data_IF_341968207796
#
_entry.id   IF_341968207796
#
_cell.length_a   1.000
_cell.length_b   1.000
_cell.length_c   1.000
_cell.angle_alpha   90.00
_cell.angle_beta   90.00
_cell.angle_gamma   90.00
#
_symmetry.space_group_name_H-M   'P 1'
#
loop_
_entity.id
_entity.type
_entity.pdbx_description
1 polymer ?
#
# COMPACT_ATOMS: atom_id res chain seq x y z
N UNK A 1 20.82 -13.22 0.92
CA UNK A 1 21.49 -13.74 -0.52
C UNK A 1 20.38 -13.14 -1.79
N UNK A 2 21.36 -11.95 -2.34
CA UNK A 2 20.13 -11.64 -3.31
C UNK A 2 20.78 -12.68 -4.91
N UNK A 3 19.23 -13.25 -4.52
CA UNK A 3 19.42 -14.30 -5.66
C UNK A 3 19.11 -13.65 -6.65
N UNK A 4 20.19 -14.21 -7.94
CA UNK A 4 20.34 -13.62 -9.17
C UNK A 4 19.56 -14.06 -10.46
N UNK A 5 19.14 -12.99 -11.07
CA UNK A 5 18.49 -13.16 -11.71
C UNK A 5 18.39 -14.09 -12.86
N UNK A 6 17.80 -14.96 -13.40
CA UNK A 6 17.96 -15.77 -15.07
C UNK A 6 17.84 -14.70 -16.17
N UNK A 7 18.57 -14.94 -17.17
CA UNK A 7 18.59 -14.54 -18.38
C UNK A 7 17.09 -13.85 -18.63
N UNK A 8 16.03 -14.91 -18.28
CA UNK A 8 14.91 -15.02 -18.84
C UNK A 8 14.25 -14.04 -17.74
N UNK A 9 14.09 -13.83 -16.72
CA UNK A 9 14.02 -13.57 -15.48
C UNK A 9 13.97 -11.51 -15.63
N UNK A 10 15.43 -11.24 -16.17
CA UNK A 10 15.97 -10.02 -16.27
C UNK A 10 15.06 -9.72 -17.59
N UNK A 11 15.21 -10.41 -18.84
CA UNK A 11 14.55 -9.47 -20.04
C UNK A 11 12.64 -9.32 -19.78
N UNK A 12 12.46 -10.40 -18.88
CA UNK A 12 10.94 -10.30 -18.75
C UNK A 12 10.27 -9.34 -17.60
N UNK A 13 11.73 -8.46 -16.92
CA UNK A 13 11.59 -7.32 -15.77
C UNK A 13 11.79 -6.23 -17.07
N UNK A 14 12.42 -6.15 -17.68
CA UNK A 14 13.16 -5.26 -18.98
C UNK A 14 11.80 -5.12 -19.83
N UNK A 15 11.33 -5.83 -20.36
CA UNK A 15 10.03 -5.75 -21.28
C UNK A 15 8.77 -5.27 -20.36
N UNK A 16 8.82 -5.44 -18.92
CA UNK A 16 7.84 -4.76 -17.99
C UNK A 16 7.59 -3.42 -17.98
N UNK A 17 9.10 -2.76 -17.58
CA UNK A 17 9.46 -1.57 -18.09
C UNK A 17 9.46 -0.69 -18.69
N UNK A 18 9.76 -1.31 -20.07
CA UNK A 18 9.10 -1.21 -21.46
C UNK A 18 8.07 -0.33 -21.69
N UNK A 19 6.99 -1.62 -21.74
CA UNK A 19 5.73 -1.20 -21.41
C UNK A 19 5.06 -0.76 -20.56
N UNK A 20 5.28 -0.51 -19.14
CA UNK A 20 4.74 0.50 -18.16
C UNK A 20 5.31 1.85 -18.85
N UNK A 21 6.94 1.77 -19.37
CA UNK A 21 7.00 3.72 -19.84
C UNK A 21 5.89 3.66 -21.28
N UNK A 22 5.75 3.17 -22.13
CA UNK A 22 5.02 2.98 -23.50
C UNK A 22 3.86 3.22 -23.00
N UNK A 23 3.14 2.65 -21.95
CA UNK A 23 1.48 2.26 -21.95
C UNK A 23 0.95 3.11 -20.93
N UNK A 24 2.10 4.29 -19.65
CA UNK A 24 1.82 4.51 -18.38
C UNK A 24 0.44 5.67 -18.69
N UNK A 25 0.66 6.52 -20.00
CA UNK A 25 -0.04 7.73 -20.46
C UNK A 25 -1.66 7.17 -20.74
N UNK A 26 -1.90 6.09 -21.38
CA UNK A 26 -2.89 5.30 -21.97
C UNK A 26 -3.27 4.80 -20.33
N UNK A 27 -2.96 3.93 -19.83
CA UNK A 27 -3.51 3.58 -18.90
C UNK A 27 -3.80 4.51 -17.53
N UNK A 28 -2.91 5.38 -17.01
CA UNK A 28 -3.39 6.71 -16.14
C UNK A 28 -4.36 7.18 -16.26
N UNK A 29 -4.56 7.84 -18.00
CA UNK A 29 -5.81 7.98 -17.92
C UNK A 29 -6.84 8.03 -17.82
N UNK A 30 -6.80 5.84 -18.62
CA UNK A 30 -8.18 5.04 -17.75
C UNK A 30 -8.56 5.06 -16.47
N UNK A 31 -7.36 4.82 -15.59
CA UNK A 31 -7.77 5.34 -14.50
C UNK A 31 -8.30 6.05 -13.70
N UNK A 32 -7.64 7.21 -13.72
CA UNK A 32 -8.42 8.44 -13.27
C UNK A 32 -9.06 9.24 -14.12
N UNK A 33 -10.40 8.79 -15.11
CA UNK A 33 -11.09 9.35 -15.44
C UNK A 33 -11.74 10.19 -14.71
N UNK A 34 -12.11 11.55 -15.48
CA UNK A 34 -12.65 12.59 -14.57
C UNK A 34 -14.50 12.78 -14.79
N UNK A 35 -14.38 11.98 -15.90
CA UNK A 35 -16.08 11.32 -15.60
C UNK A 35 -16.62 10.85 -14.21
N UNK A 36 -15.97 9.67 -13.91
CA UNK A 36 -16.10 8.83 -12.92
C UNK A 36 -15.74 9.49 -11.67
N UNK A 37 -14.33 9.96 -11.20
CA UNK A 37 -14.13 10.70 -10.17
C UNK A 37 -13.72 11.87 -10.28
N UNK A 38 -14.50 12.44 -10.10
CA UNK A 38 -14.67 14.21 -10.46
C UNK A 38 -14.05 14.96 -9.94
N UNK A 39 -13.26 15.99 -9.94
CA UNK A 39 -12.26 16.81 -9.55
C UNK A 39 -12.67 17.69 -8.29
N UNK A 40 -12.50 17.68 -7.17
CA UNK A 40 -12.80 18.45 -5.44
C UNK A 40 -12.06 19.65 -5.48
N UNK A 41 -12.84 20.57 -4.71
CA UNK A 41 -12.17 21.36 -4.36
C UNK A 41 -11.32 21.53 -3.42
N UNK A 42 -11.26 20.52 -2.23
CA UNK A 42 -10.70 19.90 -0.69
C UNK A 42 -10.49 18.60 -0.93
N UNK A 43 -9.84 18.15 -2.22
CA UNK A 43 -9.10 17.17 -2.37
C UNK A 43 -8.46 15.92 -1.03
N UNK A 44 -8.42 15.00 -0.97
CA UNK A 44 -8.68 13.94 0.01
C UNK A 44 -7.55 13.21 -0.25
N UNK A 45 -6.24 12.96 0.06
CA UNK A 45 -5.44 11.34 0.34
C UNK A 45 -4.96 10.67 1.22
N UNK A 46 -5.52 9.62 0.97
CA UNK A 46 -5.42 8.26 2.46
C UNK A 46 -4.60 7.29 1.75
N UNK A 47 -3.72 7.63 2.66
CA UNK A 47 -2.58 6.30 2.67
C UNK A 47 -2.99 4.94 3.29
N UNK A 48 -3.06 3.86 2.70
CA UNK A 48 -3.08 2.66 3.79
C UNK A 48 -1.28 2.80 4.18
N UNK A 49 -1.62 1.88 5.04
CA UNK A 49 0.01 1.36 5.96
C UNK A 49 -0.41 0.40 6.78
N UNK A 50 0.57 -0.58 6.78
CA UNK A 50 0.52 -1.66 7.82
C UNK A 50 1.29 -3.04 7.06
N UNK A 51 1.56 -4.29 7.90
CA UNK A 51 2.31 -5.01 7.27
C UNK A 51 1.54 -5.91 5.95
N UNK A 52 1.93 -6.79 4.81
CA UNK A 52 1.37 -7.56 4.67
C UNK A 52 0.09 -8.52 4.85
N UNK A 53 -1.23 -8.98 4.52
CA UNK A 53 -1.93 -9.30 5.47
C UNK A 53 -2.43 -8.80 6.86
N UNK A 54 -2.60 -7.47 6.97
CA UNK A 54 -2.83 -6.78 7.45
C UNK A 54 -4.38 -6.71 7.61
N UNK A 55 -4.63 -6.58 6.09
CA UNK A 55 -5.96 -6.70 5.90
C UNK A 55 -6.55 -5.03 5.74
N UNK A 56 -5.78 -4.54 4.86
CA UNK A 56 -5.88 -3.31 4.27
C UNK A 56 -6.56 -3.24 2.89
N UNK A 57 -6.62 -4.08 2.12
CA UNK A 57 -7.45 -3.98 1.16
C UNK A 57 -8.87 -4.23 1.66
N UNK A 58 -9.29 -4.75 2.28
CA UNK A 58 -10.64 -4.80 3.16
C UNK A 58 -11.15 -3.83 3.58
N UNK A 59 -10.30 -3.59 4.89
CA UNK A 59 -10.25 -1.72 5.06
C UNK A 59 -10.44 -0.62 4.16
N UNK A 60 -9.99 -0.73 2.83
CA UNK A 60 -9.84 0.32 1.53
C UNK A 60 -11.34 0.13 1.23
N UNK A 61 -11.52 -0.99 0.76
CA UNK A 61 -12.21 -1.53 0.38
C UNK A 61 -13.81 -0.86 0.61
N UNK A 62 -14.08 -1.03 2.44
CA UNK A 62 -15.17 -0.58 3.32
C UNK A 62 -15.10 1.21 3.34
N UNK A 63 -14.17 1.72 3.34
CA UNK A 63 -14.30 3.39 3.45
C UNK A 63 -14.06 3.36 2.08
N UNK A 64 -14.52 2.98 0.93
CA UNK A 64 -14.49 3.48 -0.05
C UNK A 64 -16.05 3.39 -0.25
N UNK A 65 -16.66 1.93 0.35
CA UNK A 65 -18.03 1.67 0.63
C UNK A 65 -18.50 2.80 1.05
N UNK A 66 -18.27 2.97 2.21
CA UNK A 66 -18.78 4.25 3.36
C UNK A 66 -19.05 5.70 2.49
N UNK A 67 -18.27 5.92 1.88
CA UNK A 67 -18.64 7.38 1.21
C UNK A 67 -19.67 7.56 -0.26
N UNK A 68 -19.64 6.24 -0.46
CA UNK A 68 -20.14 5.98 -2.34
C UNK A 68 -21.77 6.68 -1.87
N UNK A 69 -22.25 6.35 -0.36
CA UNK A 69 -23.59 7.27 -0.35
C UNK A 69 -23.78 8.57 -0.37
N UNK A 70 -22.22 8.97 0.05
CA UNK A 70 -22.30 10.34 0.04
C UNK A 70 -22.32 11.10 -1.51
N UNK A 71 -22.43 10.24 -2.47
CA UNK A 71 -22.39 10.55 -4.24
C UNK A 71 -21.15 11.15 -4.71
N UNK A 72 -19.82 10.44 -3.50
CA UNK A 72 -18.91 10.96 -4.31
C UNK A 72 -18.24 9.61 -4.38
N UNK A 73 -17.43 9.13 -5.42
CA UNK A 73 -16.54 7.88 -5.97
C UNK A 73 -15.35 8.25 -5.40
N UNK A 74 -14.38 7.48 -5.23
CA UNK A 74 -12.96 7.45 -4.29
C UNK A 74 -11.99 6.51 -5.95
N UNK A 75 -11.15 7.41 -5.85
CA UNK A 75 -10.11 6.65 -6.92
C UNK A 75 -8.84 6.04 -5.96
N UNK A 76 -9.30 4.48 -6.31
CA UNK A 76 -8.36 3.43 -5.19
C UNK A 76 -7.16 3.25 -6.15
N UNK A 77 -6.37 2.93 -6.04
CA UNK A 77 -4.86 2.58 -6.38
C UNK A 77 -4.19 2.16 -6.16
N UNK A 78 -4.21 0.64 -6.43
CA UNK A 78 -3.91 -0.86 -5.74
C UNK A 78 -2.31 -1.31 -6.42
N UNK A 79 -1.25 -0.52 -6.02
CA UNK A 79 0.18 -1.69 -6.68
C UNK A 79 -0.15 -2.88 -7.57
N UNK A 80 -1.29 -3.84 -6.92
CA UNK A 80 -1.36 -5.02 -6.42
C UNK A 80 -2.18 -5.59 -7.88
N UNK A 81 -3.49 -4.38 -7.86
CA UNK A 81 -3.90 -4.29 -9.29
C UNK A 81 -3.56 -4.30 -10.69
N UNK A 82 -2.06 -2.86 -9.92
CA UNK A 82 -1.55 -3.02 -11.48
C UNK A 82 -0.77 -3.77 -11.98
N UNK A 83 -0.15 -4.54 -11.14
CA UNK A 83 0.65 -5.75 -11.52
C UNK A 83 0.05 -6.41 -12.98
N UNK A 84 -1.18 -6.75 -12.78
CA UNK A 84 -1.92 -7.23 -14.10
C UNK A 84 -2.50 -6.46 -15.28
N UNK A 85 -1.91 -5.37 -15.71
CA UNK A 85 -1.66 -4.48 -16.87
C UNK A 85 -0.01 -4.80 -17.73
N UNK A 86 1.03 -5.89 -16.89
CA UNK A 86 2.05 -6.14 -17.25
C UNK A 86 1.79 -7.24 -18.17
N UNK A 87 1.96 -7.05 -19.17
CA UNK A 87 2.31 -8.65 -20.05
C UNK A 87 3.39 -9.23 -19.09
N UNK A 88 3.41 -10.90 -18.96
CA UNK A 88 3.75 -11.72 -18.41
C UNK A 88 3.67 -11.93 -16.64
N UNK A 89 2.79 -11.28 -16.19
CA UNK A 89 2.53 -11.48 -14.52
C UNK A 89 1.76 -12.51 -14.74
N UNK A 90 2.19 -13.12 -13.58
CA UNK A 90 1.40 -14.65 -13.67
C UNK A 90 1.10 -14.65 -11.67
N UNK A 91 1.16 -14.37 -10.89
CA UNK A 91 1.20 -14.00 -9.64
C UNK A 91 2.45 -14.26 -8.91
N UNK A 92 2.76 -15.57 -9.59
CA UNK A 92 3.85 -16.24 -8.55
C UNK A 92 5.63 -15.21 -8.98
N UNK A 93 5.51 -14.72 -9.93
CA UNK A 93 6.90 -14.00 -10.55
C UNK A 93 6.48 -12.17 -9.84
N UNK A 94 6.06 -12.33 -9.04
CA UNK A 94 5.43 -10.70 -8.61
C UNK A 94 6.74 -9.68 -8.44
N UNK A 95 7.41 -10.39 -7.90
CA UNK A 95 8.86 -9.93 -7.66
C UNK A 95 9.55 -8.94 -8.75
N UNK A 96 9.14 -9.78 -10.01
CA UNK A 96 10.23 -9.45 -11.64
C UNK A 96 9.71 -7.88 -11.60
N UNK A 97 8.21 -7.80 -12.02
CA UNK A 97 7.00 -6.42 -12.14
C UNK A 97 7.61 -4.99 -10.84
N UNK A 98 8.05 -4.95 -10.10
CA UNK A 98 8.32 -3.90 -9.38
C UNK A 98 8.24 -2.86 -9.52
N UNK A 99 9.43 -3.10 -10.68
CA UNK A 99 9.63 -1.59 -11.41
C UNK A 99 8.75 -1.04 -12.09
N UNK A 100 8.11 -1.87 -13.44
CA UNK A 100 7.14 -1.90 -13.94
C UNK A 100 5.65 -0.85 -13.35
N UNK A 101 5.25 -1.65 -12.55
CA UNK A 101 4.38 -1.25 -11.08
C UNK A 101 4.48 -0.04 -10.89
N UNK A 102 5.49 0.37 -9.87
CA UNK A 102 5.99 1.86 -9.33
C UNK A 102 5.98 2.77 -10.56
N UNK A 103 6.26 2.63 -12.19
CA UNK A 103 6.33 3.58 -13.09
C UNK A 103 4.17 3.78 -13.20
N UNK A 104 3.71 3.02 -13.50
CA UNK A 104 2.46 3.01 -13.12
C UNK A 104 1.79 3.43 -12.32
N UNK A 105 1.66 3.31 -10.93
CA UNK A 105 1.15 4.02 -9.95
C UNK A 105 1.86 5.24 -9.75
N UNK A 106 3.36 5.82 -9.99
CA UNK A 106 3.71 6.85 -10.22
C UNK A 106 3.31 8.20 -11.02
N UNK A 107 2.80 7.40 -12.27
CA UNK A 107 1.72 7.64 -12.93
C UNK A 107 0.37 8.48 -12.44
N UNK A 108 -0.51 7.27 -12.22
CA UNK A 108 -1.85 7.54 -11.70
C UNK A 108 -1.62 8.45 -11.00
N UNK A 109 -0.87 8.82 -9.93
CA UNK A 109 -0.14 9.52 -9.08
C UNK A 109 -0.36 11.01 -9.47
N UNK A 110 0.31 11.20 -10.50
CA UNK A 110 0.70 12.34 -11.20
C UNK A 110 -0.69 12.86 -12.05
N UNK A 111 -1.47 12.03 -12.19
CA UNK A 111 -2.76 12.71 -13.23
C UNK A 111 -3.64 12.82 -11.82
N UNK A 112 -3.96 11.94 -10.97
CA UNK A 112 -5.06 12.27 -9.88
C UNK A 112 -4.65 13.36 -9.39
N UNK A 113 -2.85 13.91 -8.56
CA UNK A 113 -3.02 14.92 -8.00
C UNK A 113 -3.42 16.77 -8.61
N UNK A 114 -2.86 16.06 -10.29
CA UNK A 114 -2.58 17.50 -11.83
C UNK A 114 -4.44 17.53 -11.67
N UNK A 115 -5.20 16.60 -11.50
CA UNK A 115 -6.90 16.79 -12.09
C UNK A 115 -8.09 16.66 -10.76
N UNK A 116 -6.97 17.26 -9.34
CA UNK A 116 -7.75 16.70 -7.89
C UNK A 116 -8.73 16.13 -7.64
N UNK A 117 -8.55 14.92 -8.05
CA UNK A 117 -9.21 13.75 -7.42
C UNK A 117 -8.98 13.28 -6.11
N UNK A 118 -10.04 12.86 -5.30
CA UNK A 118 -9.58 12.11 -4.01
C UNK A 118 -9.18 11.24 -4.41
N UNK A 119 -7.87 10.65 -3.44
CA UNK A 119 -8.08 9.39 -3.85
C UNK A 119 -7.24 8.33 -1.98
N UNK A 120 -6.77 6.99 -2.49
CA UNK A 120 -6.68 5.89 -1.55
C UNK A 120 -5.41 5.24 -2.49
N UNK A 121 -3.92 5.47 -1.54
CA UNK A 121 -2.98 4.35 -2.08
C UNK A 121 -2.98 3.10 -1.10
N UNK A 122 -3.52 2.19 -1.78
CA UNK A 122 -3.52 0.71 -0.86
C UNK A 122 -2.12 0.26 -1.34
N UNK A 123 -0.61 0.70 -0.36
CA UNK A 123 0.31 0.34 0.05
C UNK A 123 0.53 -0.43 1.44
N UNK A 124 1.60 -0.43 1.18
CA UNK A 124 2.32 -1.06 2.61
C UNK A 124 2.40 0.15 3.31
N UNK A 125 3.32 1.21 2.74
CA UNK A 125 3.71 2.89 3.36
C UNK A 125 5.37 2.09 3.98
N UNK A 126 6.02 1.26 3.70
CA UNK A 126 7.31 0.69 4.29
C UNK A 126 8.55 1.27 3.74
N UNK A 127 8.34 1.81 2.50
CA UNK A 127 9.47 3.09 1.90
C UNK A 127 9.40 4.32 2.35
N UNK A 128 10.03 4.34 3.67
CA UNK A 128 9.93 5.56 3.83
C UNK A 128 10.16 6.67 3.15
N UNK A 129 11.11 7.27 1.97
CA UNK A 129 11.32 8.38 1.86
C UNK A 129 10.41 8.31 0.58
N UNK A 130 9.97 7.11 -0.10
CA UNK A 130 9.06 7.03 -1.15
C UNK A 130 7.59 7.91 -0.75
N UNK A 131 7.57 7.02 0.62
CA UNK A 131 6.45 7.72 1.14
C UNK A 131 6.28 9.37 1.59
N UNK A 132 7.30 9.72 1.91
CA UNK A 132 7.76 11.23 2.78
C UNK A 132 7.42 12.13 1.38
N UNK A 133 8.59 11.75 0.25
CA UNK A 133 8.11 12.50 -1.31
C UNK A 133 6.52 12.30 -1.86
N UNK A 134 5.75 11.15 -1.37
CA UNK A 134 4.71 11.35 -1.62
C UNK A 134 3.39 11.93 -1.13
N UNK A 135 3.75 12.16 0.44
CA UNK A 135 3.07 13.04 1.01
C UNK A 135 3.31 14.32 0.95
N UNK A 136 4.58 14.91 0.91
CA UNK A 136 5.20 16.43 0.65
C UNK A 136 4.30 16.97 -0.82
N UNK A 137 4.47 15.84 -1.46
CA UNK A 137 3.69 16.27 -2.80
C UNK A 137 1.97 16.57 -3.14
N UNK A 138 1.46 15.65 -1.66
CA UNK A 138 -0.05 15.86 -1.76
C UNK A 138 -0.28 17.09 -0.81
N UNK A 139 0.73 17.55 0.13
CA UNK A 139 0.59 19.03 1.54
C UNK A 139 1.06 19.96 0.24
N UNK A 140 2.09 20.07 -0.82
CA UNK A 140 2.02 21.19 -1.61
C UNK A 140 1.03 21.78 -2.50
N UNK A 141 -0.06 20.49 -2.85
CA UNK A 141 -1.03 20.58 -3.54
C UNK A 141 -2.36 21.20 -2.51
N UNK A 142 -2.01 21.40 -0.98
CA UNK A 142 -3.32 21.83 -0.48
C UNK A 142 -3.69 21.06 -0.29
N UNK A 143 -3.73 19.92 -0.04
CA UNK A 143 -4.85 18.54 0.07
C UNK A 143 -4.69 17.95 1.58
N UNK A 144 -5.55 17.59 1.65
CA UNK A 144 -5.59 17.09 3.13
C UNK A 144 -5.56 15.30 3.33
N UNK A 145 -4.62 15.20 4.06
CA UNK A 145 -3.76 14.03 4.08
C UNK A 145 -3.89 13.01 5.74
N UNK A 146 -4.40 11.58 4.89
CA UNK A 146 -4.68 11.11 5.91
C UNK A 146 -3.82 9.50 5.65
N UNK A 147 -3.43 8.85 6.91
CA UNK A 147 -2.36 7.71 6.77
C UNK A 147 -3.74 6.87 7.67
N UNK A 148 -4.26 5.58 7.15
CA UNK A 148 -4.86 4.75 7.50
C UNK A 148 -3.68 3.39 8.43
N UNK A 149 -3.40 3.44 8.73
CA UNK A 149 -2.34 2.35 9.57
C UNK A 149 -3.36 1.47 9.84
N UNK A 150 -3.61 0.06 9.05
CA UNK A 150 -3.92 -1.11 9.53
C UNK A 150 -3.43 -2.05 10.40
N UNK A 151 -3.63 -2.47 11.25
CA UNK A 151 -2.77 -3.29 12.31
C UNK A 151 -3.39 -5.13 12.88
N UNK A 152 -2.47 -5.72 12.08
CA UNK A 152 -2.67 -7.46 12.55
C UNK A 152 -1.99 -8.00 13.27
N UNK A 153 -2.28 -8.87 14.52
CA UNK A 153 -1.19 -9.67 15.40
C UNK A 153 -0.12 -10.15 13.60
N UNK A 154 1.10 -10.17 14.07
CA UNK A 154 1.77 -10.63 13.27
C UNK A 154 1.84 -12.17 12.36
N UNK A 155 1.72 -13.13 13.27
CA UNK A 155 1.55 -14.75 13.20
C UNK A 155 -0.48 -14.70 12.08
N UNK A 156 -0.91 -14.33 12.80
CA UNK A 156 -2.57 -14.25 11.88
C UNK A 156 -2.67 -13.46 10.39
N UNK A 157 -1.16 -12.24 10.43
CA UNK A 157 -1.21 -11.41 9.20
C UNK A 157 -0.75 -12.16 8.15
N UNK A 158 0.77 -13.07 8.77
CA UNK A 158 1.17 -14.45 8.13
C UNK A 158 0.46 -15.39 7.58
N UNK A 159 -0.50 -15.65 8.53
CA UNK A 159 -1.55 -17.01 8.10
C UNK A 159 -2.24 -16.70 6.82
N UNK A 160 -2.96 -14.97 6.65
CA UNK A 160 -3.28 -14.19 5.21
C UNK A 160 -2.64 -14.13 4.27
N UNK A 161 -1.62 -14.48 4.67
CA UNK A 161 -0.44 -13.84 3.91
C UNK A 161 0.19 -15.40 2.67
N UNK A 162 -0.29 -16.43 3.42
CA UNK A 162 0.29 -17.98 2.97
C UNK A 162 -0.95 -18.26 2.39
N UNK A 163 -2.38 -17.92 2.83
CA UNK A 163 -3.94 -18.05 2.33
C UNK A 163 -3.73 -17.36 1.38
N UNK A 164 -3.33 -16.26 0.67
CA UNK A 164 -3.53 -15.56 -0.48
C UNK A 164 -2.52 -16.38 -1.92
N UNK A 165 -1.30 -16.62 -1.05
CA UNK A 165 -0.12 -17.28 -2.22
C UNK A 165 -0.69 -18.33 -2.70
N UNK A 166 -1.50 -18.97 -1.59
CA UNK A 166 -2.26 -20.88 -2.59
C UNK A 166 -3.57 -19.91 -2.86
N UNK A 167 -4.15 -18.91 -3.07
CA UNK A 167 -5.42 -18.66 -3.81
C UNK A 167 -5.17 -17.53 -5.15
N UNK A 168 -4.17 -17.03 -4.75
CA UNK A 168 -3.61 -15.90 -6.07
C UNK A 168 -2.27 -16.00 -6.30
N UNK A 169 -1.42 -17.11 -6.11
CA UNK A 169 -0.44 -17.49 -6.72
C UNK A 169 1.13 -16.30 -6.02
N UNK A 170 0.68 -15.13 -5.39
CA UNK A 170 1.36 -13.96 -4.60
C UNK A 170 2.00 -14.78 -4.00
N UNK A 171 3.56 -15.28 -4.23
CA UNK A 171 4.58 -15.24 -2.82
C UNK A 171 5.17 -13.86 -2.36
N UNK A 172 4.81 -13.73 -1.32
CA UNK A 172 5.73 -13.45 -0.38
C UNK A 172 6.66 -13.63 0.84
N UNK A 173 8.23 -13.42 0.56
CA UNK A 173 8.81 -14.19 1.21
C UNK A 173 9.24 -13.74 2.97
N UNK A 174 9.17 -14.84 3.61
CA UNK A 174 8.97 -14.39 5.03
C UNK A 174 10.03 -13.22 5.17
N UNK A 175 11.04 -12.96 5.16
CA UNK A 175 11.88 -11.90 5.30
C UNK A 175 11.53 -10.63 5.10
N UNK A 176 10.60 -10.88 3.65
CA UNK A 176 10.36 -9.62 3.24
C UNK A 176 9.15 -9.03 4.26
N UNK A 177 7.90 -10.21 4.71
CA UNK A 177 7.39 -9.93 5.60
C UNK A 177 7.72 -9.37 6.77
N UNK A 178 8.48 -9.48 7.76
CA UNK A 178 9.13 -9.31 8.90
C UNK A 178 9.59 -8.00 8.39
N UNK A 179 10.37 -7.84 7.97
CA UNK A 179 10.89 -6.57 7.23
C UNK A 179 9.96 -5.40 7.40
N UNK A 180 8.90 -5.74 6.07
CA UNK A 180 7.54 -4.73 6.20
C UNK A 180 6.54 -4.80 7.47
N UNK A 181 7.03 -5.47 8.31
CA UNK A 181 5.45 -5.70 9.70
C UNK A 181 6.50 -4.21 10.35
N UNK A 182 7.97 -4.47 10.62
CA UNK A 182 8.79 -3.17 11.59
C UNK A 182 8.78 -1.96 10.68
N UNK A 183 9.56 -2.08 9.24
CA UNK A 183 8.88 -0.74 8.70
C UNK A 183 8.31 0.17 8.23
N UNK A 184 6.66 -0.81 7.99
CA UNK A 184 5.57 0.22 8.19
C UNK A 184 5.09 1.01 9.38
N UNK A 185 5.48 0.41 10.28
CA UNK A 185 4.97 1.41 11.44
C UNK A 185 6.06 2.78 11.73
N UNK A 186 7.54 1.68 11.64
CA UNK A 186 8.26 3.23 11.62
C UNK A 186 8.06 4.19 10.73
N UNK A 187 7.80 3.77 9.70
CA UNK A 187 7.40 5.34 8.82
C UNK A 187 6.31 5.86 8.88
N UNK A 188 5.69 5.13 9.58
CA UNK A 188 4.13 6.24 9.96
C UNK A 188 4.13 7.07 10.89
N UNK A 189 5.48 6.62 12.19
CA UNK A 189 5.19 7.08 13.05
C UNK A 189 6.31 8.39 12.70
N UNK A 190 7.48 8.03 11.69
CA UNK A 190 8.49 9.15 11.74
C UNK A 190 7.68 10.28 10.38
N UNK A 191 6.63 9.47 10.21
CA UNK A 191 5.97 10.78 9.11
C UNK A 191 4.90 11.61 9.82
N UNK A 192 4.22 11.11 11.14
CA UNK A 192 3.83 11.64 11.97
C UNK A 192 4.39 13.49 12.95
N UNK A 193 5.55 12.60 12.97
CA UNK A 193 6.48 13.50 13.64
C UNK A 193 7.12 14.71 12.65
N UNK A 194 7.59 14.22 11.55
CA UNK A 194 8.31 15.09 10.21
C UNK A 194 6.72 15.97 9.78
N UNK A 195 5.35 16.05 9.90
CA UNK A 195 4.54 16.17 9.58
C UNK A 195 3.35 16.85 10.48
N UNK A 196 3.38 17.35 11.46
CA UNK A 196 2.04 17.47 12.04
C UNK A 196 0.68 17.68 11.68
N UNK A 197 1.02 18.07 10.59
CA UNK A 197 -0.89 18.44 9.70
C UNK A 197 -1.37 17.03 9.53
N UNK A 198 -0.66 16.29 8.99
CA UNK A 198 -1.01 14.78 8.75
C UNK A 198 -2.46 13.82 9.65
N UNK A 199 -3.16 13.51 9.24
CA UNK A 199 -4.01 12.77 10.23
C UNK A 199 -3.40 11.33 10.41
N UNK A 200 -3.12 10.46 11.22
CA UNK A 200 -2.83 8.89 11.25
C UNK A 200 -4.12 8.48 11.90
N UNK A 201 -5.01 7.69 10.98
CA UNK A 201 -6.04 6.79 12.24
C UNK A 201 -5.76 5.36 12.20
N UNK A 202 -5.73 5.29 13.15
CA UNK A 202 -5.01 3.25 13.71
C UNK A 202 -6.24 2.75 13.61
N UNK A 203 -6.25 1.57 12.87
CA UNK A 203 -6.91 0.61 13.06
C UNK A 203 -6.75 -0.72 13.18
N UNK A 204 -7.07 -1.42 14.73
CA UNK A 204 -7.02 -3.18 14.96
C UNK A 204 -7.78 -3.93 14.68
N UNK A 205 -7.32 -4.72 14.01
CA UNK A 205 -8.31 -6.03 13.56
C UNK A 205 -8.15 -6.86 14.82
N UNK A 206 -9.28 -7.46 15.46
CA UNK A 206 -9.07 -8.47 16.36
C UNK A 206 -9.07 -9.81 15.23
N UNK A 207 -8.27 -11.09 16.58
CA UNK A 207 -8.36 -12.59 15.50
C UNK A 207 -9.69 -12.91 15.20
N UNK A 208 -10.50 -12.54 15.98
CA UNK A 208 -12.20 -13.35 15.83
C UNK A 208 -12.88 -12.21 14.92
N UNK A 209 -12.78 -10.97 14.07
CA UNK A 209 -13.13 -10.40 13.42
C UNK A 209 -14.37 -9.64 14.18
N UNK A 210 -14.42 -9.55 15.28
CA UNK A 210 -16.11 -9.65 16.38
C UNK A 210 -15.34 -8.04 17.31
N UNK A 211 -14.43 -7.49 16.92
CA UNK A 211 -13.81 -5.88 17.07
C UNK A 211 -12.70 -5.15 16.48
N UNK A 212 -13.56 -4.31 15.84
CA UNK A 212 -12.73 -3.20 15.53
C UNK A 212 -12.38 -1.90 16.40
N UNK A 213 -11.18 -2.23 16.62
CA UNK A 213 -10.61 -0.67 17.47
C UNK A 213 -9.59 0.04 16.95
N UNK A 214 -10.64 1.37 16.41
CA UNK A 214 -10.14 2.91 15.99
C UNK A 214 -10.19 3.68 16.56
N UNK A 215 -8.43 4.52 16.46
CA UNK A 215 -8.50 5.67 17.16
C UNK A 215 -7.90 6.73 15.81
N UNK A 216 -8.53 7.26 15.97
CA UNK A 216 -8.67 9.23 15.29
C UNK A 216 -7.31 9.83 15.70
N UNK A 217 -6.31 10.65 14.55
CA UNK A 217 -5.24 10.73 14.56
C UNK A 217 -4.37 10.93 15.98
N UNK A 218 -3.87 9.62 15.67
CA UNK A 218 -3.04 9.01 16.63
C UNK A 218 -1.25 10.02 16.76
N UNK A 219 -0.63 10.49 17.53
CA UNK A 219 0.42 11.19 17.68
C UNK A 219 2.01 9.53 17.29
N UNK A 220 1.62 8.84 18.01
CA UNK A 220 2.23 7.53 17.44
C UNK A 220 1.78 5.77 17.91
N UNK A 221 1.68 5.72 16.75
CA UNK A 221 1.19 4.30 16.72
C UNK A 221 1.20 3.40 18.43
N UNK A 222 2.70 3.41 18.72
CA UNK A 222 3.58 2.37 19.87
C UNK A 222 2.94 2.55 21.36
N UNK A 223 2.15 4.04 21.08
CA UNK A 223 1.13 4.48 22.41
C UNK A 223 0.04 3.41 22.21
N UNK A 224 -0.59 2.73 21.48
CA UNK A 224 -1.30 1.63 21.09
C UNK A 224 -1.22 0.54 21.15
N UNK A 225 -0.27 0.21 20.08
CA UNK A 225 0.57 -0.99 19.98
C UNK A 225 1.75 -1.10 20.51
N UNK A 226 2.17 -1.18 21.64
CA UNK A 226 3.39 -1.91 22.06
C UNK A 226 4.00 -3.00 21.44
N UNK A 227 5.24 -3.38 20.74
CA UNK A 227 6.16 -3.81 20.35
C UNK A 227 6.08 -4.77 20.93
N UNK A 228 5.53 -6.47 20.86
CA UNK A 228 5.78 -7.41 21.84
C UNK A 228 6.88 -8.33 20.84
N UNK A 229 7.27 -8.60 19.73
CA UNK A 229 8.04 -9.32 18.77
C UNK A 229 9.13 -8.40 18.63
N UNK A 230 10.28 -9.24 18.76
CA UNK A 230 11.72 -8.52 17.69
C UNK A 230 11.73 -9.26 16.86
N UNK A 231 12.52 -9.17 15.72
CA UNK A 231 12.85 -9.53 14.73
C UNK A 231 13.11 -10.95 14.82
N UNK A 232 14.18 -10.74 15.61
CA UNK A 232 14.13 -12.68 16.15
C UNK A 232 13.45 -13.44 15.96
N UNK A 233 12.37 -13.01 17.14
CA UNK A 233 10.96 -13.77 17.42
C UNK A 233 10.32 -13.94 16.21
N UNK A 234 10.32 -13.36 15.21
CA UNK A 234 9.88 -13.37 14.13
C UNK A 234 10.34 -14.28 13.20
N UNK A 235 11.19 -14.28 13.15
CA UNK A 235 12.06 -15.22 12.17
C UNK A 235 12.27 -16.55 12.76
N UNK A 236 12.14 -17.06 14.12
CA UNK A 236 12.24 -18.26 14.74
C UNK A 236 10.60 -18.81 14.45
N UNK A 237 9.46 -18.03 14.89
CA UNK A 237 8.24 -18.49 14.28
C UNK A 237 7.49 -18.36 13.11
N UNK A 238 8.98 -17.70 12.12
CA UNK A 238 8.29 -17.95 10.47
C UNK A 238 9.37 -19.38 9.79
N UNK A 239 10.24 -19.67 10.73
CA UNK A 239 10.96 -21.21 10.48
C UNK A 239 12.51 -20.30 9.61
N UNK A 240 12.70 -19.33 9.81
CA UNK A 240 13.64 -18.91 9.52
C UNK A 240 14.94 -19.16 9.89
N UNK A 241 15.16 -19.97 11.28
CA UNK A 241 16.42 -20.14 11.83
C UNK A 241 17.24 -21.14 11.10
#
# INVERSE_FOLDING_TARGET
MTKQLSKEELELQEEAIAFARKHKKKIGQRLTDTSRFVPEKEPVTVFMAGCPGAGKTEASIELIDSVKDGGGEILRIDPDELRSELPGYTGDNSWLFQGGVSILVEKVLDLALKQRQTFLLDGTLARFEVARRNIERCLNKGRFVQILYVYQEPLQAWEFVQARETSEGRRILPEDFINQYFTARDAVNMLKEAYPDIRVDLLLKNRDGSHRFYKANVERIDNYIPEKYSRADLERMLGLD
#
